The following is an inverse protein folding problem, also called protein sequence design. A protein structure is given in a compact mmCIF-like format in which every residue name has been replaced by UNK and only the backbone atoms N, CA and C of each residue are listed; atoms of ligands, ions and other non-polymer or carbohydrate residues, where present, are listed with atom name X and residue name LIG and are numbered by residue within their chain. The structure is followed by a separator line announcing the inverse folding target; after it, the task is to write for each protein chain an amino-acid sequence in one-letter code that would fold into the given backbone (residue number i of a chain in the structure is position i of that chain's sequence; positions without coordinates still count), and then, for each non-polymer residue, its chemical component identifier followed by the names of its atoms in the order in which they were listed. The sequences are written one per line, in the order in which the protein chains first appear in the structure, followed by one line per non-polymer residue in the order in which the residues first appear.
data_IF_272535580779
#
_entry.id   IF_272535580779
#
_cell.length_a   1.000
_cell.length_b   1.000
_cell.length_c   1.000
_cell.angle_alpha   90.00
_cell.angle_beta   90.00
_cell.angle_gamma   90.00
#
_symmetry.space_group_name_H-M   'P 1'
#
loop_
_entity.id
_entity.type
_entity.pdbx_description
1 polymer ?
#
# COMPACT_ATOMS: atom_id res chain seq x y z
N UNK A 1 12.82 16.04 42.55
CA UNK A 1 13.75 16.77 41.22
C UNK A 1 12.57 16.40 40.30
N UNK A 2 11.91 17.91 39.53
CA UNK A 2 10.60 18.15 38.27
C UNK A 2 11.80 17.06 37.04
N UNK A 3 11.06 16.71 36.04
CA UNK A 3 11.18 16.04 34.97
C UNK A 3 11.47 16.29 33.89
N UNK A 4 12.82 16.35 32.95
CA UNK A 4 12.55 16.83 31.36
C UNK A 4 12.67 15.24 30.91
N UNK A 5 11.44 14.36 30.21
CA UNK A 5 11.91 13.54 29.01
C UNK A 5 11.44 14.34 27.88
N UNK A 6 12.19 15.20 27.27
CA UNK A 6 11.95 15.96 26.04
C UNK A 6 11.39 14.45 24.88
N UNK A 7 10.79 14.07 24.88
CA UNK A 7 10.14 13.01 23.58
C UNK A 7 10.46 13.84 22.60
N UNK A 8 11.32 12.91 21.46
CA UNK A 8 11.41 13.22 20.23
C UNK A 8 10.50 12.57 19.45
N UNK A 9 10.10 13.74 18.85
CA UNK A 9 8.90 12.91 17.70
C UNK A 9 9.67 12.41 16.79
N UNK A 10 8.42 10.79 16.76
CA UNK A 10 9.05 9.80 15.57
C UNK A 10 8.96 10.54 14.20
N UNK A 11 9.86 10.37 13.32
CA UNK A 11 9.39 10.51 11.61
C UNK A 11 8.26 10.49 11.09
N UNK A 12 7.28 9.93 11.98
CA UNK A 12 5.80 10.01 11.10
C UNK A 12 4.92 10.70 12.01
N UNK A 13 5.34 11.95 12.36
CA UNK A 13 4.59 12.83 13.27
C UNK A 13 4.75 14.33 12.60
N UNK A 14 3.39 14.58 11.38
CA UNK A 14 3.90 15.67 10.52
C UNK A 14 3.82 17.06 11.88
N UNK A 15 4.69 17.84 11.67
CA UNK A 15 4.92 19.32 12.32
C UNK A 15 3.46 19.96 11.42
N UNK A 16 2.73 20.15 11.98
CA UNK A 16 2.21 21.60 11.82
C UNK A 16 2.77 22.83 11.79
N UNK A 17 3.70 22.98 11.29
CA UNK A 17 3.79 24.55 11.47
C UNK A 17 3.03 25.42 10.62
N UNK A 18 1.78 26.17 11.56
CA UNK A 18 1.41 27.25 11.35
C UNK A 18 2.27 28.11 10.60
N UNK A 19 2.25 28.80 9.55
CA UNK A 19 3.00 29.61 8.80
C UNK A 19 2.13 30.79 9.12
N UNK A 20 2.77 31.59 9.73
CA UNK A 20 2.89 32.84 9.32
C UNK A 20 1.60 33.80 9.76
N UNK A 21 0.90 34.60 11.05
CA UNK A 21 0.04 35.77 10.79
C UNK A 21 0.47 37.01 9.72
N UNK A 22 -0.08 37.49 8.97
CA UNK A 22 -0.49 38.80 8.05
C UNK A 22 -0.31 39.98 8.93
N UNK A 23 0.60 40.95 9.30
CA UNK A 23 0.21 41.84 10.15
C UNK A 23 -0.69 42.99 9.55
N UNK A 24 -1.53 43.55 10.39
CA UNK A 24 -2.92 44.02 10.18
C UNK A 24 -2.57 45.75 8.96
N UNK A 25 -3.06 46.13 8.18
CA UNK A 25 -3.12 47.43 7.65
C UNK A 25 -4.22 47.88 6.46
N UNK A 26 -4.90 48.75 6.57
CA UNK A 26 -6.27 49.03 6.45
C UNK A 26 -7.26 49.04 5.02
N UNK A 27 -8.72 48.94 6.02
CA UNK A 27 -9.74 48.39 5.12
C UNK A 27 -10.11 49.81 4.28
N UNK A 28 -9.98 49.40 2.83
CA UNK A 28 -11.61 50.17 2.08
C UNK A 28 -12.22 49.37 1.23
N UNK A 29 -13.69 49.64 1.52
CA UNK A 29 -14.78 48.44 0.89
C UNK A 29 -15.02 48.69 -0.95
N UNK A 30 -14.88 47.24 -1.09
CA UNK A 30 -16.14 47.93 -2.50
C UNK A 30 -16.93 46.42 -2.61
N UNK A 31 -17.91 46.86 -2.91
CA UNK A 31 -18.99 45.62 -3.26
C UNK A 31 -19.48 45.59 -4.45
N UNK A 32 -19.20 44.28 -5.39
CA UNK A 32 -19.94 43.99 -6.49
C UNK A 32 -20.33 42.54 -6.34
N UNK A 33 -21.85 42.33 -6.05
CA UNK A 33 -22.42 41.31 -6.48
C UNK A 33 -22.43 40.56 -7.75
N UNK A 34 -22.85 39.44 -8.27
CA UNK A 34 -23.77 38.91 -9.18
C UNK A 34 -23.39 37.75 -9.08
N UNK A 35 -24.29 36.31 -9.46
CA UNK A 35 -24.07 35.25 -10.35
C UNK A 35 -23.33 34.26 -10.91
N UNK A 36 -23.57 33.07 -10.64
CA UNK A 36 -23.10 31.98 -11.52
C UNK A 36 -21.99 31.84 -11.80
N UNK A 37 -20.52 30.62 -10.97
CA UNK A 37 -21.05 29.59 -10.94
C UNK A 37 -21.14 28.31 -10.21
N UNK A 38 -22.07 27.60 -9.99
CA UNK A 38 -22.22 26.57 -9.93
C UNK A 38 -21.22 25.85 -10.55
N UNK A 39 -19.98 25.38 -10.33
CA UNK A 39 -19.34 24.07 -11.30
C UNK A 39 -19.80 23.36 -11.23
N UNK A 40 -20.62 22.76 -11.91
CA UNK A 40 -20.96 21.38 -12.24
C UNK A 40 -20.16 20.51 -11.40
N UNK A 41 -20.34 19.58 -10.95
CA UNK A 41 -19.26 18.40 -10.65
C UNK A 41 -19.02 17.93 -11.51
N UNK A 42 -17.84 17.87 -12.17
CA UNK A 42 -17.34 17.28 -13.73
C UNK A 42 -17.72 15.93 -13.26
N UNK A 43 -18.13 15.06 -13.81
CA UNK A 43 -19.03 13.39 -13.89
C UNK A 43 -17.62 12.74 -14.32
N UNK A 44 -16.40 12.63 -13.85
CA UNK A 44 -15.83 11.42 -14.72
C UNK A 44 -14.60 11.09 -13.64
N UNK A 45 -14.44 11.48 -11.90
CA UNK A 45 -12.77 11.00 -11.39
C UNK A 45 -13.55 10.07 -10.41
N UNK A 46 -13.71 8.50 -10.80
CA UNK A 46 -13.75 7.47 -9.76
C UNK A 46 -12.97 7.99 -8.06
N UNK A 47 -14.37 7.74 -7.65
CA UNK A 47 -14.22 8.52 -5.97
C UNK A 47 -13.50 7.90 -5.11
N UNK A 48 -12.66 7.75 -4.37
CA UNK A 48 -12.16 7.68 -3.19
C UNK A 48 -12.58 5.99 -2.89
N UNK A 49 -13.87 5.78 -2.50
CA UNK A 49 -14.86 4.47 -2.03
C UNK A 49 -14.57 3.68 -3.41
N UNK A 50 -14.60 4.49 -4.32
CA UNK A 50 -14.97 3.00 -5.84
C UNK A 50 -13.48 2.38 -5.87
N UNK A 51 -12.62 3.37 -5.34
CA UNK A 51 -10.72 2.75 -5.84
C UNK A 51 -10.86 1.49 -5.16
N UNK A 52 -10.96 1.95 -3.46
CA UNK A 52 -11.14 0.66 -2.42
C UNK A 52 -11.90 -0.24 -2.48
N UNK A 53 -13.18 -0.17 -3.29
CA UNK A 53 -13.83 -1.56 -3.77
C UNK A 53 -13.30 -1.69 -4.28
N UNK A 54 -13.30 -1.70 -5.72
CA UNK A 54 -12.31 -2.06 -6.80
C UNK A 54 -10.95 -2.74 -6.14
N UNK A 55 -9.90 -2.37 -5.66
CA UNK A 55 -9.04 -2.94 -5.25
C UNK A 55 -9.64 -3.88 -4.47
N UNK A 56 -10.39 -4.16 -3.16
CA UNK A 56 -10.78 -5.43 -2.36
C UNK A 56 -11.30 -6.23 -3.12
N UNK A 57 -12.30 -6.02 -4.37
CA UNK A 57 -12.57 -6.90 -5.15
C UNK A 57 -11.43 -7.83 -5.94
N UNK A 58 -10.19 -7.05 -6.57
CA UNK A 58 -9.38 -7.34 -6.69
C UNK A 58 -8.28 -8.38 -5.52
N UNK A 59 -8.31 -7.94 -4.75
CA UNK A 59 -7.42 -8.41 -3.51
C UNK A 59 -8.47 -9.88 -3.37
N UNK A 60 -9.66 -9.92 -3.28
CA UNK A 60 -10.36 -10.97 -3.04
C UNK A 60 -10.21 -11.94 -4.59
N UNK A 61 -10.25 -11.47 -5.54
CA UNK A 61 -10.38 -12.49 -6.63
C UNK A 61 -8.53 -12.65 -6.84
N UNK A 62 -7.71 -12.00 -6.18
CA UNK A 62 -6.10 -12.74 -5.95
C UNK A 62 -6.15 -13.80 -4.82
N UNK A 63 -6.45 -13.72 -3.63
CA UNK A 63 -6.98 -14.71 -2.65
C UNK A 63 -7.64 -15.64 -3.31
N UNK A 64 -8.41 -15.89 -4.00
CA UNK A 64 -9.25 -17.12 -4.24
C UNK A 64 -8.04 -17.60 -5.51
N UNK A 65 -7.31 -17.30 -5.89
CA UNK A 65 -6.39 -17.75 -7.31
C UNK A 65 -5.33 -18.13 -6.36
N UNK A 66 -4.79 -19.30 -7.75
CA UNK A 66 -3.42 -19.82 -7.68
C UNK A 66 -2.35 -19.11 -6.68
N UNK A 67 -1.70 -19.05 -5.80
CA UNK A 67 -0.44 -18.54 -5.20
C UNK A 67 0.64 -19.24 -5.27
N UNK A 68 1.21 -19.85 -6.17
CA UNK A 68 2.49 -20.46 -6.53
C UNK A 68 2.34 -22.07 -6.11
N UNK A 69 3.83 -22.26 -6.30
CA UNK A 69 3.76 -23.95 -6.21
C UNK A 69 3.45 -24.98 -5.03
N UNK A 70 3.28 -23.52 -3.98
CA UNK A 70 3.00 -23.92 -2.57
C UNK A 70 1.81 -24.30 -1.93
N UNK A 71 1.12 -23.17 -2.09
CA UNK A 71 -0.17 -23.08 -2.53
C UNK A 71 -1.31 -23.04 -3.34
N UNK A 72 -2.80 -23.61 -3.25
CA UNK A 72 -3.78 -23.05 -4.33
C UNK A 72 -4.12 -21.60 -3.94
N UNK A 73 -4.43 -21.17 -2.90
CA UNK A 73 -4.88 -20.12 -3.02
C UNK A 73 -4.23 -18.99 -1.68
N UNK A 74 -4.53 -17.91 -1.83
CA UNK A 74 -3.87 -17.24 -1.15
C UNK A 74 -4.54 -16.97 -0.09
N UNK A 75 -5.83 -17.45 0.29
CA UNK A 75 -6.38 -17.73 1.58
C UNK A 75 -5.61 -18.91 2.41
N UNK A 76 -5.40 -19.67 1.55
CA UNK A 76 -4.57 -21.06 2.20
C UNK A 76 -3.09 -20.67 2.88
N UNK A 77 -2.65 -19.75 2.10
CA UNK A 77 -1.32 -19.02 2.29
C UNK A 77 -1.20 -18.75 3.22
N UNK A 78 -2.22 -17.47 4.03
CA UNK A 78 -2.67 -16.48 5.15
C UNK A 78 -2.80 -17.24 6.43
N UNK A 79 -3.49 -18.41 5.73
CA UNK A 79 -3.84 -19.83 6.64
C UNK A 79 -2.25 -20.25 7.34
N UNK A 80 -1.62 -20.99 6.84
CA UNK A 80 -0.76 -21.42 6.87
C UNK A 80 0.71 -20.37 7.29
N UNK A 81 1.00 -18.72 7.07
CA UNK A 81 1.39 -17.90 7.47
C UNK A 81 2.23 -18.53 8.88
N UNK A 82 1.87 -18.03 10.16
CA UNK A 82 2.56 -18.35 11.46
C UNK A 82 3.15 -19.92 11.15
N UNK A 83 3.00 -20.88 11.00
CA UNK A 83 3.73 -21.92 10.66
C UNK A 83 5.03 -21.52 9.26
N UNK A 84 4.67 -21.05 8.61
CA UNK A 84 5.64 -20.74 7.47
C UNK A 84 6.87 -19.75 7.79
N UNK A 85 6.37 -18.81 8.48
CA UNK A 85 7.15 -17.81 8.99
C UNK A 85 8.74 -18.60 10.27
N UNK A 86 7.55 -19.60 10.97
CA UNK A 86 8.27 -20.07 12.15
C UNK A 86 9.25 -21.33 11.36
N UNK A 87 8.70 -21.84 10.74
CA UNK A 87 9.42 -22.69 9.63
C UNK A 87 11.07 -21.84 9.43
N UNK A 88 10.54 -21.08 8.44
CA UNK A 88 11.94 -20.13 7.82
C UNK A 88 12.50 -19.48 8.88
N UNK A 89 12.20 -19.44 9.77
CA UNK A 89 13.14 -18.18 10.74
C UNK A 89 13.61 -19.43 11.70
N UNK A 90 13.60 -20.73 12.01
CA UNK A 90 13.40 -21.64 12.80
C UNK A 90 13.87 -23.03 12.16
N UNK A 91 14.02 -23.71 11.15
CA UNK A 91 14.41 -24.34 9.90
C UNK A 91 15.54 -23.99 8.96
N UNK A 92 14.72 -22.85 8.48
CA UNK A 92 15.39 -22.09 7.15
C UNK A 92 16.99 -21.36 7.89
N UNK A 93 16.70 -20.48 8.52
CA UNK A 93 17.84 -20.09 9.43
C UNK A 93 19.15 -20.83 9.68
N UNK A 94 18.76 -22.18 10.31
CA UNK A 94 20.00 -22.80 10.75
C UNK A 94 19.99 -24.20 9.40
N UNK A 95 19.43 -24.05 8.30
CA UNK A 95 19.69 -25.23 7.15
C UNK A 95 20.11 -24.08 5.89
N UNK A 96 19.86 -22.97 5.54
CA UNK A 96 19.22 -22.56 4.25
C UNK A 96 20.98 -22.17 3.75
N UNK A 97 21.99 -22.60 3.79
CA UNK A 97 23.26 -22.79 3.31
C UNK A 97 23.78 -24.43 3.06
N UNK A 98 23.00 -25.51 3.34
CA UNK A 98 22.83 -26.68 3.37
C UNK A 98 21.59 -27.18 1.89
N UNK A 99 20.66 -26.30 2.14
CA UNK A 99 19.73 -26.27 1.07
C UNK A 99 20.11 -25.85 -0.31
N UNK A 100 21.39 -25.42 -0.32
CA UNK A 100 21.96 -24.34 -1.34
C UNK A 100 21.50 -23.31 -1.73
N UNK A 101 20.41 -22.84 -0.97
CA UNK A 101 20.55 -21.13 -0.94
C UNK A 101 21.05 -20.07 -0.05
N UNK A 102 20.79 -18.98 -1.74
CA UNK A 102 21.84 -18.02 -0.91
C UNK A 102 21.26 -17.18 0.30
N UNK A 103 21.82 -16.15 0.92
CA UNK A 103 21.23 -14.82 1.90
C UNK A 103 19.95 -14.20 0.96
N UNK A 104 20.23 -14.10 -0.28
CA UNK A 104 19.35 -13.40 -1.07
C UNK A 104 17.90 -14.05 -1.56
N UNK A 105 18.09 -15.33 -1.91
CA UNK A 105 17.03 -16.91 -1.77
C UNK A 105 16.54 -16.55 -0.28
N UNK A 106 17.83 -16.76 0.68
CA UNK A 106 16.89 -17.31 1.74
C UNK A 106 15.95 -16.11 2.13
N UNK A 107 16.13 -14.46 1.26
CA UNK A 107 16.08 -13.18 1.95
C UNK A 107 14.49 -13.29 0.94
N UNK A 108 14.33 -13.91 -0.12
CA UNK A 108 13.49 -13.85 -0.83
C UNK A 108 12.00 -15.00 0.04
N UNK A 109 12.46 -15.98 0.13
CA UNK A 109 11.67 -17.12 0.89
C UNK A 109 11.09 -16.49 2.04
N UNK A 110 11.70 -15.56 2.59
CA UNK A 110 11.21 -14.88 4.27
C UNK A 110 10.12 -14.22 3.63
N UNK A 111 10.55 -13.52 2.51
CA UNK A 111 9.17 -12.12 2.22
C UNK A 111 7.60 -13.25 1.48
N UNK A 112 8.46 -14.18 0.89
CA UNK A 112 7.38 -14.52 0.43
C UNK A 112 5.56 -15.42 1.41
N UNK A 113 6.18 -15.43 2.91
CA UNK A 113 4.84 -15.64 3.50
C UNK A 113 4.34 -14.41 4.01
N UNK A 114 5.48 -13.44 3.75
CA UNK A 114 4.49 -12.39 4.83
C UNK A 114 3.57 -11.55 3.45
N UNK A 115 3.57 -11.84 1.83
CA UNK A 115 3.22 -11.06 1.28
C UNK A 115 1.42 -11.30 1.73
N UNK A 116 0.53 -12.33 1.49
CA UNK A 116 -1.06 -12.54 2.46
C UNK A 116 -1.11 -11.63 3.22
N UNK A 117 -0.70 -12.23 4.34
CA UNK A 117 -1.20 -10.84 5.68
C UNK A 117 -0.92 -9.10 5.16
N UNK A 118 0.52 -9.40 4.52
CA UNK A 118 0.85 -7.59 4.21
C UNK A 118 -0.73 -7.25 3.35
N UNK A 119 -1.01 -7.97 2.40
CA UNK A 119 -1.92 -7.68 1.34
C UNK A 119 -3.26 -7.52 2.36
N UNK A 120 -4.02 -8.15 2.58
CA UNK A 120 -4.94 -8.49 3.60
C UNK A 120 -4.93 -7.19 4.44
N UNK A 121 -4.04 -7.00 5.69
CA UNK A 121 -4.06 -5.69 6.32
C UNK A 121 -3.96 -4.21 5.98
N UNK A 122 -2.83 -4.48 4.63
CA UNK A 122 -3.10 -2.55 3.81
C UNK A 122 -4.54 -2.27 4.12
N UNK A 123 -5.45 -3.48 3.01
CA UNK A 123 -6.75 -2.82 2.83
C UNK A 123 -7.80 -2.80 4.44
N UNK A 124 -7.18 -3.66 5.25
CA UNK A 124 -8.15 -3.89 6.46
C UNK A 124 -7.34 -2.18 6.83
N UNK A 125 -6.44 -1.99 7.55
CA UNK A 125 -6.34 -1.04 7.74
C UNK A 125 -6.80 0.58 6.73
N UNK A 126 -6.22 0.68 5.86
CA UNK A 126 -6.66 1.43 5.45
C UNK A 126 -8.27 1.44 4.81
N UNK A 127 -9.11 0.22 5.16
CA UNK A 127 -10.85 0.81 5.60
C UNK A 127 -11.00 1.17 6.89
N UNK A 128 -10.55 0.71 7.83
CA UNK A 128 -10.68 1.13 9.07
C UNK A 128 -10.47 3.27 9.02
N UNK A 129 -9.06 3.48 8.14
CA UNK A 129 -8.42 4.82 8.08
C UNK A 129 -9.36 5.59 7.31
N UNK A 130 -10.15 5.11 6.38
CA UNK A 130 -11.33 5.90 5.40
C UNK A 130 -12.08 5.82 6.28
N UNK A 131 -13.27 5.09 7.39
CA UNK A 131 -14.04 5.27 8.08
C UNK A 131 -13.54 6.67 8.79
N UNK A 132 -12.33 7.22 9.72
CA UNK A 132 -12.35 8.01 9.94
C UNK A 132 -12.03 9.00 9.30
N UNK A 133 -12.03 9.16 8.18
CA UNK A 133 -11.60 10.15 7.20
C UNK A 133 -10.20 10.41 6.58
N UNK A 134 -9.30 9.71 7.07
CA UNK A 134 -7.93 9.38 6.81
C UNK A 134 -7.84 9.05 5.63
N UNK A 135 -8.11 9.83 4.61
CA UNK A 135 -7.86 9.79 3.07
C UNK A 135 -6.30 8.99 2.14
N UNK A 136 -5.72 10.02 2.79
CA UNK A 136 -4.10 10.34 2.96
C UNK A 136 -3.70 8.96 3.30
N UNK A 137 -3.78 7.63 4.11
CA UNK A 137 -3.14 7.13 4.62
C UNK A 137 -3.65 6.05 3.49
N UNK A 138 -4.25 5.88 2.96
CA UNK A 138 -4.63 5.04 1.42
C UNK A 138 -3.61 5.09 0.28
N UNK A 139 -2.71 6.18 0.57
CA UNK A 139 -1.86 6.47 -0.20
C UNK A 139 -0.58 5.57 -0.38
N UNK A 140 -0.21 6.08 1.42
CA UNK A 140 0.95 5.49 2.15
C UNK A 140 0.99 3.65 2.01
N UNK A 141 -0.11 3.28 2.05
CA UNK A 141 -0.56 1.78 2.46
C UNK A 141 -0.40 1.51 1.25
N UNK A 142 -1.14 1.73 0.07
CA UNK A 142 -1.16 1.73 -1.48
C UNK A 142 0.85 1.52 -1.79
N UNK A 143 1.57 2.59 -1.74
CA UNK A 143 2.81 2.29 -1.93
C UNK A 143 3.59 0.93 -0.87
N UNK A 144 2.97 0.92 0.29
CA UNK A 144 4.07 -0.07 1.32
C UNK A 144 3.38 -1.68 0.83
N UNK A 145 1.72 -1.31 0.19
CA UNK A 145 1.56 -2.81 -0.05
C UNK A 145 2.38 -3.14 -1.43
N UNK A 146 2.46 -1.87 -2.56
CA UNK A 146 3.03 -2.26 -4.28
C UNK A 146 4.84 -2.53 -4.00
N UNK A 147 5.32 -1.78 -2.86
CA UNK A 147 6.51 -1.78 -2.26
C UNK A 147 7.17 -3.21 -2.35
N UNK A 148 6.74 -3.99 -1.55
CA UNK A 148 6.72 -5.28 -0.61
C UNK A 148 6.85 -5.60 -1.58
N UNK A 149 5.64 -6.39 -2.55
CA UNK A 149 5.33 -6.75 -3.28
C UNK A 149 6.36 -6.76 -4.50
N UNK A 150 7.10 -5.70 -5.00
CA UNK A 150 8.05 -5.16 -5.79
C UNK A 150 9.58 -5.83 -5.67
N UNK A 151 9.99 -5.99 -3.76
CA UNK A 151 10.86 -5.98 -3.34
C UNK A 151 10.87 -7.72 -3.70
N UNK A 152 10.06 -8.17 -3.14
CA UNK A 152 9.89 -10.04 -3.31
C UNK A 152 10.01 -10.38 -4.57
N UNK A 153 9.61 -9.79 -5.45
CA UNK A 153 9.33 -9.72 -7.43
C UNK A 153 10.77 -9.65 -8.01
N UNK A 154 11.95 -8.79 -7.27
CA UNK A 154 12.98 -8.28 -7.72
C UNK A 154 13.93 -9.31 -7.59
N UNK A 155 13.67 -10.16 -6.23
CA UNK A 155 14.57 -11.11 -5.69
C UNK A 155 13.91 -12.61 -6.12
N UNK A 156 12.70 -12.46 -6.81
CA UNK A 156 12.68 -13.66 -7.49
C UNK A 156 13.41 -13.78 -8.76
N UNK A 157 13.35 -12.12 -9.69
CA UNK A 157 14.03 -12.33 -11.01
C UNK A 157 15.34 -12.63 -10.87
N UNK A 158 16.10 -12.06 -10.13
CA UNK A 158 17.36 -12.39 -9.56
C UNK A 158 18.04 -13.84 -9.23
N UNK A 159 17.01 -14.11 -8.47
CA UNK A 159 17.32 -15.53 -8.18
C UNK A 159 16.87 -17.15 -8.78
N UNK A 160 16.00 -16.32 -9.93
CA UNK A 160 15.49 -17.66 -10.55
C UNK A 160 15.14 -17.13 -12.21
N UNK A 161 15.25 -16.00 -12.49
CA UNK A 161 14.78 -15.58 -13.91
C UNK A 161 13.45 -15.54 -14.09
N UNK A 162 12.78 -15.38 -13.27
CA UNK A 162 11.11 -15.59 -14.07
C UNK A 162 11.01 -14.49 -13.71
N UNK A 163 10.48 -14.08 -15.25
CA UNK A 163 9.76 -12.46 -15.24
C UNK A 163 8.29 -12.01 -15.91
N UNK A 164 7.88 -13.39 -15.77
CA UNK A 164 6.36 -13.25 -16.01
C UNK A 164 5.59 -14.21 -15.14
N UNK A 165 4.43 -13.51 -14.59
CA UNK A 165 3.65 -14.21 -13.69
C UNK A 165 2.83 -15.88 -14.50
N UNK A 166 3.17 -16.94 -13.78
CA UNK A 166 2.90 -18.52 -14.76
C UNK A 166 1.34 -18.57 -14.01
N UNK A 167 0.80 -19.63 -14.72
CA UNK A 167 -0.20 -20.11 -14.21
C UNK A 167 -0.50 -20.60 -13.14
N UNK A 168 0.28 -20.92 -12.06
CA UNK A 168 0.12 -21.21 -10.58
C UNK A 168 1.03 -20.37 -9.71
N UNK A 169 0.64 -18.53 -10.15
CA UNK A 169 1.26 -17.99 -9.71
C UNK A 169 0.04 -16.55 -9.50
N UNK A 170 -0.45 -16.33 -10.61
CA UNK A 170 -1.20 -15.31 -10.79
C UNK A 170 -1.93 -14.73 -10.09
N UNK A 171 -2.69 -15.59 -8.94
CA UNK A 171 -3.01 -14.84 -7.73
C UNK A 171 -2.34 -13.59 -7.57
N UNK A 172 -0.74 -14.20 -6.81
CA UNK A 172 -0.53 -13.01 -6.27
C UNK A 172 -0.33 -11.87 -7.05
N UNK A 173 -0.16 -11.82 -8.04
CA UNK A 173 0.06 -10.48 -8.74
C UNK A 173 -1.20 -9.92 -9.20
N UNK A 174 -2.18 -10.58 -8.94
CA UNK A 174 -3.67 -9.68 -8.87
C UNK A 174 -3.88 -9.35 -7.47
N UNK A 175 -3.16 -10.10 -6.39
CA UNK A 175 -3.58 -9.81 -5.20
C UNK A 175 -2.30 -8.65 -5.05
N UNK A 176 -1.51 -8.29 -5.73
CA UNK A 176 -0.37 -7.00 -5.60
C UNK A 176 -1.26 -6.16 -6.65
N UNK A 177 -1.29 -5.83 -7.41
CA UNK A 177 -2.00 -4.86 -8.11
C UNK A 177 -3.46 -4.74 -7.77
N UNK A 178 -3.71 -5.21 -6.88
CA UNK A 178 -5.09 -4.66 -6.21
C UNK A 178 -4.54 -3.72 -5.43
N UNK A 179 -3.73 -3.31 -4.82
CA UNK A 179 -3.27 -2.30 -3.87
C UNK A 179 -3.08 -0.37 -4.61
N UNK A 180 -2.95 -0.73 -6.18
CA UNK A 180 -3.35 0.49 -6.69
C UNK A 180 -5.13 1.51 -6.11
N UNK A 181 -5.46 0.41 -5.82
CA UNK A 181 -6.70 0.73 -5.39
C UNK A 181 -7.10 1.11 -3.78
N UNK A 182 -5.74 1.04 -3.10
CA UNK A 182 -5.85 1.73 -1.64
C UNK A 182 -5.47 3.21 -2.05
N UNK A 183 -5.04 3.45 -3.52
CA UNK A 183 -4.07 5.18 -3.65
C UNK A 183 -5.56 5.87 -4.03
N UNK A 184 -5.67 6.72 -3.34
CA UNK A 184 -6.74 7.88 -3.50
C UNK A 184 -6.48 8.81 -5.00
N UNK A 185 -5.62 8.98 -5.24
CA UNK A 185 -5.38 9.53 -6.31
C UNK A 185 -4.46 8.57 -8.18
N UNK A 186 -4.65 7.52 -7.74
CA UNK A 186 -4.32 6.76 -8.76
C UNK A 186 -5.38 6.52 -9.66
N UNK A 187 -6.98 7.20 -9.19
CA UNK A 187 -7.70 7.17 -10.60
C UNK A 187 -7.80 8.40 -10.96
N UNK A 188 -6.43 9.57 -10.81
CA UNK A 188 -6.73 10.90 -11.37
C UNK A 188 -5.91 11.47 -12.17
N UNK A 189 -5.08 10.44 -12.60
CA UNK A 189 -3.51 10.73 -13.36
C UNK A 189 -3.50 11.60 -14.71
N UNK A 190 -5.01 11.92 -14.92
CA UNK A 190 -5.17 12.60 -16.18
C UNK A 190 -4.64 14.11 -15.77
N UNK A 191 -5.17 14.59 -14.80
CA UNK A 191 -5.00 16.18 -14.32
C UNK A 191 -3.46 17.07 -14.36
N UNK A 192 -2.17 16.24 -14.92
CA UNK A 192 -0.84 17.37 -14.22
C UNK A 192 0.20 16.73 -16.04
N UNK A 193 -0.80 16.64 -16.91
CA UNK A 193 -0.18 15.99 -17.96
C UNK A 193 -0.55 17.29 -19.05
N UNK A 194 -1.38 18.58 -18.82
CA UNK A 194 -1.54 19.60 -19.20
C UNK A 194 -1.16 21.00 -18.42
N UNK A 195 -0.19 21.71 -19.76
CA UNK A 195 0.76 23.28 -18.92
C UNK A 195 1.90 22.96 -18.51
N UNK A 196 3.07 22.57 -19.68
CA UNK A 196 4.07 23.67 -19.94
C UNK A 196 4.15 24.02 -21.42
#
# INVERSE_FOLDING_TARGET
MKSNSEDEPGWWEQTTEEEGQPSPGPLLSTQISTDLSQSKPDSKTPSHKWGLTLGSVGLLIGLFSPWGFWYESGFEALRWFTQDITFVLTEGVANYDEWGFTPLSFIEWTLFPMLSPIFVMTFVVTWYKSLQGDEEFGRKASTFHLSIFGIWYLLVIIEWGFFLPTGWDYGMFIAAASGIGLHPTAYGLTEKISIS
#
